data_IF_789437980157
#
_entry.id   IF_789437980157
#
_cell.length_a   1.000
_cell.length_b   1.000
_cell.length_c   1.000
_cell.angle_alpha   90.00
_cell.angle_beta   90.00
_cell.angle_gamma   90.00
#
_symmetry.space_group_name_H-M   'P 1'
#
loop_
_entity.id
_entity.type
_entity.pdbx_description
1 polymer ?
#
# COMPACT_ATOMS: atom_id res chain seq x y z
N UNK A 1 -20.99 9.09 -1.22
CA UNK A 1 -19.84 9.99 -2.36
C UNK A 1 -19.76 11.25 -1.06
N UNK A 2 -20.08 12.24 -0.42
CA UNK A 2 -19.83 13.29 0.55
C UNK A 2 -19.18 12.73 1.70
N UNK A 3 -19.71 11.47 2.00
CA UNK A 3 -18.60 10.83 3.25
C UNK A 3 -16.95 10.45 2.95
N UNK A 4 -16.86 10.07 1.84
CA UNK A 4 -15.50 9.68 1.59
C UNK A 4 -14.32 10.75 0.86
N UNK A 5 -15.48 11.83 0.38
CA UNK A 5 -14.77 12.94 0.06
C UNK A 5 -14.41 13.66 1.03
N UNK A 6 -15.15 13.91 2.37
CA UNK A 6 -14.65 14.62 3.20
C UNK A 6 -13.60 13.51 4.22
N UNK A 7 -13.90 12.31 4.22
CA UNK A 7 -12.90 11.46 4.87
C UNK A 7 -10.79 11.43 3.95
N UNK A 8 -11.18 11.77 2.85
CA UNK A 8 -10.03 12.03 1.87
C UNK A 8 -9.53 13.67 2.27
N UNK A 9 -10.17 14.87 2.05
CA UNK A 9 -9.96 15.80 2.79
C UNK A 9 -9.15 16.38 3.72
N UNK A 10 -9.78 15.49 4.82
CA UNK A 10 -9.48 15.44 6.23
C UNK A 10 -7.87 14.13 6.17
N UNK A 11 -8.08 13.40 5.84
CA UNK A 11 -6.42 12.60 5.16
C UNK A 11 -5.84 13.60 4.53
N UNK A 12 -6.34 14.34 3.54
CA UNK A 12 -4.76 14.99 2.88
C UNK A 12 -4.53 16.70 4.11
N UNK A 13 -5.22 16.84 4.51
CA UNK A 13 -5.31 18.04 5.56
C UNK A 13 -4.06 17.37 6.60
N UNK A 14 -3.93 16.59 7.32
CA UNK A 14 -3.82 15.46 7.93
C UNK A 14 -1.98 14.89 7.39
N UNK A 15 -2.40 14.77 6.56
CA UNK A 15 -0.81 14.48 5.57
C UNK A 15 0.10 15.36 5.33
N UNK A 16 -0.45 16.79 5.48
CA UNK A 16 0.52 18.13 5.60
C UNK A 16 1.01 18.03 6.57
N UNK A 17 0.49 17.56 7.74
CA UNK A 17 0.92 17.77 9.32
C UNK A 17 2.10 16.67 9.37
N UNK A 18 1.96 15.74 9.10
CA UNK A 18 3.24 14.91 8.65
C UNK A 18 4.41 14.64 7.70
N UNK A 19 4.43 16.00 7.09
CA UNK A 19 5.85 16.41 6.45
C UNK A 19 7.35 16.98 7.28
N UNK A 20 6.92 16.80 8.57
CA UNK A 20 7.71 16.92 9.00
C UNK A 20 8.60 16.02 10.15
N UNK A 21 7.95 14.72 10.11
CA UNK A 21 8.77 13.49 10.59
C UNK A 21 8.74 12.31 9.79
N UNK A 22 9.62 12.02 9.79
CA UNK A 22 10.10 10.86 8.88
C UNK A 22 9.48 9.64 9.34
N UNK A 23 8.40 8.88 8.24
CA UNK A 23 7.34 7.80 8.55
C UNK A 23 7.67 6.63 9.38
N UNK A 24 8.57 6.78 10.62
CA UNK A 24 8.18 5.45 11.27
C UNK A 24 7.74 5.39 12.42
N UNK A 25 7.19 4.62 12.55
CA UNK A 25 6.53 3.97 13.61
C UNK A 25 6.58 3.02 14.40
N UNK A 26 6.25 3.29 15.82
CA UNK A 26 7.19 2.37 16.71
C UNK A 26 5.98 1.48 17.58
N UNK A 27 6.23 0.28 17.27
CA UNK A 27 4.85 -0.90 18.17
C UNK A 27 5.60 -0.84 19.34
N UNK A 28 5.09 -0.50 20.11
CA UNK A 28 5.35 -1.14 21.75
C UNK A 28 4.19 -1.63 22.77
N UNK A 29 4.47 -3.09 23.30
CA UNK A 29 3.55 -3.21 24.09
C UNK A 29 4.34 -3.32 25.70
N UNK A 30 2.72 -3.07 26.75
CA UNK A 30 2.88 -3.26 27.98
C UNK A 30 2.70 -3.56 28.62
N UNK A 31 3.03 -4.54 29.78
CA UNK A 31 2.16 -4.94 30.70
C UNK A 31 1.30 -3.99 31.11
N UNK A 32 0.06 -4.54 32.08
CA UNK A 32 -0.74 -4.11 32.51
C UNK A 32 -0.22 -3.70 33.97
N UNK A 33 -0.23 -1.98 33.84
CA UNK A 33 -0.18 -1.66 35.03
C UNK A 33 -1.14 -0.97 35.61
N UNK A 34 -1.72 -0.95 37.41
CA UNK A 34 -2.27 0.01 38.13
C UNK A 34 -4.14 -1.21 37.66
N UNK A 35 -3.44 -2.01 37.02
CA UNK A 35 -4.61 -2.87 37.04
C UNK A 35 -6.36 -3.26 36.40
N UNK A 36 -5.86 -1.95 34.93
CA UNK A 36 -6.29 -1.89 34.07
C UNK A 36 -5.49 -1.55 32.79
N UNK A 37 -6.12 -1.61 31.42
CA UNK A 37 -5.73 -1.60 29.89
C UNK A 37 -5.36 0.43 29.92
N UNK A 38 -6.66 0.69 30.61
CA UNK A 38 -6.78 2.18 30.13
C UNK A 38 -5.94 3.14 31.40
N UNK A 39 -5.68 2.44 32.68
CA UNK A 39 -4.87 3.43 33.26
C UNK A 39 -3.67 2.73 32.82
N UNK A 40 -3.32 1.95 32.30
CA UNK A 40 -1.84 2.05 31.54
C UNK A 40 -1.82 3.21 30.65
N UNK A 41 -2.93 2.88 29.59
CA UNK A 41 -2.65 3.90 28.33
C UNK A 41 -2.92 5.39 28.87
N UNK A 42 -3.44 5.80 29.88
CA UNK A 42 -4.04 7.34 30.51
C UNK A 42 -2.02 7.52 31.02
N UNK A 43 -1.72 6.83 32.10
CA UNK A 43 -0.34 7.17 32.17
C UNK A 43 0.88 6.83 30.96
N UNK A 44 0.81 6.37 30.32
CA UNK A 44 1.68 6.49 28.94
C UNK A 44 1.30 7.92 28.21
N UNK A 45 0.28 8.28 28.08
CA UNK A 45 -0.23 9.48 27.23
C UNK A 45 0.35 10.99 28.26
N UNK A 46 -0.20 10.43 29.85
CA UNK A 46 0.34 11.87 30.11
C UNK A 46 1.84 11.57 30.23
N UNK A 47 2.81 10.67 30.24
CA UNK A 47 4.16 11.25 30.37
C UNK A 47 4.21 11.38 29.14
N UNK A 48 3.96 10.90 28.24
CA UNK A 48 4.87 10.97 26.96
C UNK A 48 4.18 12.45 25.96
N UNK A 49 3.35 12.65 25.82
CA UNK A 49 2.07 13.64 24.76
C UNK A 49 1.69 14.62 25.80
N UNK A 50 1.52 14.40 26.68
CA UNK A 50 0.94 15.87 27.35
C UNK A 50 2.47 16.85 28.34
N UNK A 51 2.63 15.97 29.31
CA UNK A 51 3.98 16.09 29.94
C UNK A 51 5.66 16.21 28.98
N UNK A 52 5.42 16.12 28.13
CA UNK A 52 6.61 16.00 27.68
C UNK A 52 6.61 16.17 26.05
N UNK A 53 5.10 16.31 25.02
CA UNK A 53 4.81 16.10 23.89
C UNK A 53 6.40 15.01 22.63
N UNK A 54 6.71 14.12 22.90
CA UNK A 54 7.87 13.15 23.11
C UNK A 54 6.88 12.24 21.79
N UNK A 55 5.96 11.88 21.18
CA UNK A 55 5.25 11.36 20.78
C UNK A 55 3.52 11.34 20.38
N UNK A 56 3.19 10.69 19.30
CA UNK A 56 1.50 10.87 19.05
C UNK A 56 1.61 9.44 18.84
N UNK A 57 0.23 8.97 20.20
CA UNK A 57 0.28 7.40 20.40
C UNK A 57 -1.17 7.21 19.72
N UNK A 58 -0.90 6.09 19.54
CA UNK A 58 -2.09 5.48 18.81
C UNK A 58 -2.77 4.36 19.12
N UNK A 59 -4.04 3.67 19.48
CA UNK A 59 -3.91 2.56 20.22
C UNK A 59 -3.76 1.54 19.43
N UNK A 60 -3.61 0.50 19.46
CA UNK A 60 -3.78 -1.15 18.63
C UNK A 60 -4.79 -1.41 19.10
N UNK A 61 -5.82 -2.28 18.56
CA UNK A 61 -6.62 -2.70 19.28
C UNK A 61 -7.08 -4.54 18.57
N UNK A 62 -6.03 -4.95 19.66
CA UNK A 62 -5.88 -6.31 19.34
C UNK A 62 -6.88 -7.08 19.90
N UNK A 63 -7.40 -8.40 19.10
CA UNK A 63 -8.75 -9.25 20.38
C UNK A 63 -7.83 -10.17 21.80
N UNK A 64 -8.65 -9.43 22.85
CA UNK A 64 -8.37 -10.34 23.51
C UNK A 64 -8.62 -11.93 23.50
N UNK A 65 -9.64 -12.46 22.67
CA UNK A 65 -10.02 -13.57 22.52
C UNK A 65 -9.19 -14.66 21.66
N UNK A 66 -8.01 -13.61 21.05
CA UNK A 66 -6.86 -14.57 20.65
C UNK A 66 -6.56 -15.80 21.07
N UNK A 67 -6.68 -16.61 20.42
CA UNK A 67 -6.58 -18.29 20.92
C UNK A 67 -5.49 -18.63 20.59
N UNK A 68 -4.33 -18.22 21.43
CA UNK A 68 -3.01 -18.77 21.38
C UNK A 68 -2.75 -20.62 21.85
N UNK A 69 -1.68 -21.48 21.64
CA UNK A 69 -1.83 -22.68 21.79
C UNK A 69 -0.80 -22.94 22.97
N UNK A 70 0.05 -23.78 22.70
CA UNK A 70 1.15 -24.36 23.51
C UNK A 70 2.02 -23.44 23.69
N UNK A 71 2.95 -22.94 24.74
CA UNK A 71 4.20 -22.33 24.72
C UNK A 71 5.16 -22.92 23.46
N UNK A 72 5.28 -24.35 22.99
CA UNK A 72 5.99 -24.37 22.28
C UNK A 72 5.62 -24.25 20.56
N UNK A 73 4.20 -24.25 20.53
CA UNK A 73 3.61 -23.44 19.56
C UNK A 73 3.79 -21.77 18.87
N UNK A 74 4.01 -21.12 20.19
CA UNK A 74 4.10 -20.12 19.93
C UNK A 74 5.73 -19.78 20.17
N UNK A 75 6.34 -20.35 19.93
CA UNK A 75 7.88 -20.00 19.99
C UNK A 75 8.17 -20.42 18.79
N UNK A 76 7.30 -21.52 18.15
CA UNK A 76 7.67 -21.72 16.67
C UNK A 76 6.87 -20.85 15.48
N UNK A 77 6.02 -20.26 16.15
CA UNK A 77 5.41 -19.35 15.31
C UNK A 77 6.13 -18.33 15.43
N UNK A 78 6.47 -17.90 16.43
CA UNK A 78 7.61 -16.50 16.50
C UNK A 78 8.65 -16.57 15.43
N UNK A 79 9.36 -17.38 15.48
CA UNK A 79 10.11 -17.99 14.88
C UNK A 79 9.76 -18.07 12.86
N UNK A 80 8.57 -18.33 12.51
CA UNK A 80 7.61 -18.30 11.27
C UNK A 80 7.96 -17.02 10.65
N UNK A 81 7.29 -15.93 12.12
CA UNK A 81 6.77 -14.72 11.63
C UNK A 81 8.01 -14.07 11.39
N UNK A 82 8.99 -14.26 11.84
CA UNK A 82 10.44 -13.46 11.07
C UNK A 82 10.56 -13.41 10.44
N UNK A 83 10.66 -14.63 9.21
CA UNK A 83 10.44 -14.81 7.98
C UNK A 83 9.08 -14.50 7.55
N UNK A 84 8.05 -14.79 7.49
CA UNK A 84 6.98 -14.30 6.64
C UNK A 84 6.54 -12.63 6.81
N UNK A 85 7.39 -12.15 7.83
CA UNK A 85 7.13 -10.65 7.94
C UNK A 85 8.82 -10.17 6.97
N UNK A 86 9.56 -10.64 7.05
CA UNK A 86 10.01 -10.34 5.36
C UNK A 86 9.67 -10.82 4.27
N UNK A 87 8.56 -11.52 4.07
CA UNK A 87 8.18 -11.71 2.66
C UNK A 87 6.93 -10.66 2.35
N UNK A 88 5.98 -10.39 3.96
CA UNK A 88 5.18 -9.34 3.20
C UNK A 88 5.71 -7.75 3.09
N UNK A 89 6.62 -7.99 4.10
CA UNK A 89 7.38 -6.67 3.39
C UNK A 89 7.89 -6.20 2.09
N UNK A 90 8.49 -7.52 1.69
CA UNK A 90 8.99 -7.41 0.16
C UNK A 90 8.21 -7.30 -0.60
N UNK A 91 7.02 -8.11 -0.55
CA UNK A 91 5.57 -7.79 -1.52
C UNK A 91 4.88 -6.27 -1.35
N UNK A 92 5.49 -5.66 -0.20
CA UNK A 92 4.45 -4.58 0.06
C UNK A 92 5.40 -3.17 -0.75
N UNK A 93 6.71 -3.19 -0.74
CA UNK A 93 7.75 -2.77 -1.68
C UNK A 93 7.68 -2.86 -2.74
N UNK A 94 7.55 -4.10 -3.43
CA UNK A 94 7.26 -3.97 -5.05
C UNK A 94 6.04 -3.85 -5.08
N UNK A 95 4.82 -3.48 -4.49
CA UNK A 95 3.44 -3.16 -4.97
C UNK A 95 3.49 -1.54 -5.12
N UNK A 96 4.37 -0.83 -4.10
CA UNK A 96 4.79 0.64 -3.68
C UNK A 96 5.87 1.21 -4.63
N UNK A 97 6.30 0.36 -5.37
CA UNK A 97 7.21 1.08 -6.32
C UNK A 97 6.66 0.99 -7.66
N UNK A 98 5.52 0.06 -7.82
CA UNK A 98 4.96 0.16 -8.96
C UNK A 98 4.22 1.01 -9.12
N UNK A 99 3.13 1.29 -7.83
CA UNK A 99 2.19 1.99 -7.92
C UNK A 99 3.26 3.83 -7.86
N UNK A 100 3.95 3.74 -7.61
CA UNK A 100 4.79 5.25 -7.62
C UNK A 100 5.66 5.51 -8.97
N UNK A 101 5.93 4.14 -9.87
CA UNK A 101 6.72 4.60 -10.95
C UNK A 101 5.19 4.43 -11.71
N UNK A 102 4.48 4.12 -11.81
CA UNK A 102 3.20 4.40 -13.05
C UNK A 102 2.64 5.51 -12.68
N UNK A 103 2.46 6.17 -11.28
CA UNK A 103 1.86 7.29 -10.69
C UNK A 103 2.68 8.51 -11.82
N UNK A 104 4.43 8.17 -12.02
CA UNK A 104 5.17 9.64 -12.49
C UNK A 104 5.14 9.35 -14.15
N UNK A 105 4.89 8.08 -14.63
CA UNK A 105 4.52 7.94 -16.17
C UNK A 105 3.10 8.95 -16.45
N UNK A 106 1.97 8.85 -15.74
CA UNK A 106 0.92 9.69 -16.09
C UNK A 106 0.96 11.47 -16.02
N UNK A 107 1.88 11.74 -14.73
CA UNK A 107 2.02 12.69 -14.72
C UNK A 107 3.51 13.69 -15.78
N UNK A 108 4.11 12.86 -16.44
CA UNK A 108 5.32 13.36 -17.59
C UNK A 108 4.29 13.61 -19.17
N UNK A 109 3.14 13.31 -18.81
CA UNK A 109 2.46 13.25 -20.14
C UNK A 109 1.69 14.61 -20.52
N UNK A 110 1.37 15.59 -18.95
CA UNK A 110 0.74 16.73 -18.78
C UNK A 110 0.79 17.50 -19.45
N UNK A 111 2.02 17.87 -20.26
CA UNK A 111 2.74 19.08 -21.04
C UNK A 111 2.28 19.66 -22.16
N UNK A 112 1.11 18.63 -22.95
CA UNK A 112 0.57 19.34 -23.95
C UNK A 112 -0.56 18.86 -24.47
N UNK A 113 -1.59 18.62 -24.16
CA UNK A 113 -3.22 18.60 -24.55
C UNK A 113 -4.05 19.10 -23.95
N UNK A 114 -4.11 20.45 -24.34
CA UNK A 114 -5.69 21.21 -24.49
C UNK A 114 -6.83 19.70 -24.57
N UNK A 115 -7.74 19.96 -23.94
CA UNK A 115 -9.47 19.70 -24.41
C UNK A 115 -9.49 18.48 -22.75
N UNK A 116 -10.06 19.30 -21.78
CA UNK A 116 -11.66 19.46 -21.16
C UNK A 116 -11.69 17.67 -20.34
N UNK A 117 -10.86 17.27 -19.88
CA UNK A 117 -10.66 15.71 -19.11
C UNK A 117 -9.82 16.52 -17.54
N UNK A 118 -10.16 17.24 -16.67
CA UNK A 118 -9.44 16.97 -15.72
C UNK A 118 -9.24 15.95 -15.03
N UNK A 119 -8.51 14.76 -15.39
CA UNK A 119 -7.96 13.67 -14.36
C UNK A 119 -7.50 14.88 -13.47
N UNK A 120 -7.74 14.86 -12.47
CA UNK A 120 -7.45 15.04 -10.91
C UNK A 120 -6.26 14.69 -11.17
N UNK A 121 -5.20 15.12 -10.78
CA UNK A 121 -3.44 14.84 -9.70
C UNK A 121 -3.92 13.52 -9.09
N UNK A 122 -4.42 12.31 -9.57
CA UNK A 122 -4.84 11.04 -8.70
C UNK A 122 -3.14 10.47 -8.82
N UNK A 123 -2.05 10.79 -8.17
CA UNK A 123 -1.06 10.40 -7.62
C UNK A 123 -1.46 9.77 -6.36
N UNK A 124 -1.58 8.43 -6.07
CA UNK A 124 -2.10 7.66 -5.12
C UNK A 124 -1.38 8.57 -3.61
N UNK A 125 -2.02 9.06 -3.22
CA UNK A 125 -1.15 9.70 -1.67
C UNK A 125 -0.73 8.36 -0.50
N UNK A 126 -0.07 7.59 -0.93
CA UNK A 126 0.75 6.31 -0.27
C UNK A 126 0.57 6.69 1.36
N UNK A 127 1.52 8.09 1.62
CA UNK A 127 1.47 8.19 2.55
C UNK A 127 0.43 8.39 3.42
N UNK A 128 -0.43 9.07 3.14
CA UNK A 128 -1.30 9.35 4.14
C UNK A 128 -2.27 8.11 4.12
N UNK A 129 -2.47 7.20 3.25
CA UNK A 129 -3.12 5.76 3.15
C UNK A 129 -2.47 5.09 4.26
N UNK A 130 -1.12 4.92 4.48
CA UNK A 130 -0.03 4.30 5.53
C UNK A 130 -0.51 5.01 6.85
N UNK A 131 -0.32 5.91 6.96
CA UNK A 131 -0.74 6.80 7.97
C UNK A 131 -1.95 6.65 8.59
N UNK A 132 -2.57 6.37 8.04
CA UNK A 132 -4.65 6.28 8.29
C UNK A 132 -4.53 4.50 8.70
N UNK A 133 -3.96 4.00 8.09
CA UNK A 133 -3.53 2.19 8.18
C UNK A 133 -3.28 1.66 9.74
N UNK A 134 -2.09 2.50 10.22
CA UNK A 134 -1.64 2.68 11.17
C UNK A 134 -2.39 3.09 12.66
N UNK A 135 -2.64 4.22 12.11
CA UNK A 135 -3.82 5.10 12.86
C UNK A 135 -4.82 4.78 13.76
N UNK A 136 -5.48 4.17 12.97
CA UNK A 136 -7.02 3.17 13.12
C UNK A 136 -6.98 2.30 12.51
N UNK A 137 -5.73 1.27 13.07
CA UNK A 137 -6.11 0.24 12.98
C UNK A 137 -7.07 -0.82 13.84
N UNK A 138 -8.09 -1.08 13.18
CA UNK A 138 -9.04 -2.22 13.82
C UNK A 138 -9.02 -3.28 13.34
N UNK A 139 -9.25 -4.40 14.32
CA UNK A 139 -8.84 -6.31 13.70
C UNK A 139 -10.16 -6.09 12.79
N UNK A 140 -9.47 -7.12 11.91
CA UNK A 140 -11.07 -7.31 10.96
C UNK A 140 -11.45 -8.60 11.09
N UNK A 141 -12.76 -9.09 11.95
CA UNK A 141 -13.36 -10.26 12.74
C UNK A 141 -13.88 -11.26 11.79
N UNK A 142 -14.08 -10.05 10.89
CA UNK A 142 -14.64 -11.22 9.54
C UNK A 142 -13.80 -12.05 8.82
N UNK A 143 -12.33 -11.30 8.65
CA UNK A 143 -11.17 -11.71 7.88
C UNK A 143 -10.57 -12.70 8.40
N UNK A 144 -10.54 -12.65 9.62
CA UNK A 144 -9.38 -12.93 10.77
C UNK A 144 -10.13 -13.23 11.86
N UNK A 145 -11.12 -14.36 11.92
CA UNK A 145 -11.29 -14.73 13.48
C UNK A 145 -10.86 -14.56 14.62
N UNK A 146 -10.56 -14.28 15.85
CA UNK A 146 -9.95 -13.96 16.71
C UNK A 146 -10.44 -15.52 17.78
N UNK A 147 -11.56 -16.42 17.14
CA UNK A 147 -11.70 -16.97 18.56
C UNK A 147 -10.97 -19.03 17.41
N UNK A 148 -9.82 -18.65 16.62
CA UNK A 148 -9.68 -19.77 15.82
C UNK A 148 -8.15 -19.74 16.55
N UNK A 149 -7.75 -20.62 16.29
CA UNK A 149 -6.15 -20.82 16.55
C UNK A 149 -5.25 -19.75 15.80
N UNK A 150 -4.68 -19.10 16.64
CA UNK A 150 -3.69 -17.84 15.86
C UNK A 150 -2.60 -18.43 14.60
N UNK A 151 -2.23 -19.57 14.23
CA UNK A 151 -1.70 -20.11 13.56
C UNK A 151 -2.35 -20.09 12.48
N UNK A 152 -3.89 -19.67 12.46
CA UNK A 152 -4.73 -20.43 10.78
C UNK A 152 -4.88 -18.97 10.57
N UNK A 153 -4.41 -17.90 11.03
CA UNK A 153 -5.03 -16.77 10.94
C UNK A 153 -3.76 -16.01 9.92
N UNK A 154 -2.04 -16.15 10.37
CA UNK A 154 -1.18 -16.28 10.07
C UNK A 154 -1.01 -16.51 8.47
N UNK A 155 -1.35 -17.97 8.67
CA UNK A 155 -1.65 -18.73 7.33
C UNK A 155 -2.71 -18.31 6.20
N UNK A 156 -3.54 -18.02 6.47
CA UNK A 156 -4.74 -16.60 6.08
C UNK A 156 -3.89 -15.63 5.00
N UNK A 157 -3.55 -14.56 5.99
CA UNK A 157 -2.36 -13.53 5.69
C UNK A 157 -1.18 -14.39 4.70
N UNK A 158 -0.71 -15.29 4.56
CA UNK A 158 0.27 -15.31 4.03
C UNK A 158 -0.17 -16.25 2.73
N UNK A 159 -1.30 -16.90 2.46
CA UNK A 159 -2.26 -16.86 1.62
C UNK A 159 -2.61 -15.94 0.68
N UNK A 160 -2.73 -15.07 1.24
CA UNK A 160 -3.23 -13.80 0.70
C UNK A 160 -2.42 -12.61 0.14
N UNK A 161 -0.94 -13.16 0.99
CA UNK A 161 0.20 -12.43 0.39
C UNK A 161 0.82 -12.83 -1.08
N UNK A 162 0.71 -13.99 -0.99
CA UNK A 162 1.19 -14.74 -2.32
C UNK A 162 0.35 -14.58 -3.45
N UNK A 163 -0.89 -14.67 -3.18
CA UNK A 163 -2.12 -14.66 -4.27
C UNK A 163 -1.99 -13.54 -4.49
N UNK A 164 -1.28 -12.08 -3.82
CA UNK A 164 -1.02 -10.59 -4.61
C UNK A 164 -0.37 -10.38 -5.20
N UNK A 165 1.04 -11.55 -4.86
CA UNK A 165 2.10 -11.49 -5.60
C UNK A 165 2.40 -12.34 -7.02
N UNK A 166 1.93 -13.08 -6.99
CA UNK A 166 1.57 -13.52 -8.02
C UNK A 166 0.62 -13.14 -9.03
N UNK A 167 -0.11 -12.20 -8.37
CA UNK A 167 -1.36 -11.92 -9.69
C UNK A 167 -0.72 -10.52 -9.88
N UNK A 168 0.75 -9.60 -8.72
CA UNK A 168 1.35 -8.52 -9.70
C UNK A 168 2.37 -9.19 -10.38
N UNK A 169 2.82 -10.42 -10.54
CA UNK A 169 3.98 -10.86 -11.35
C UNK A 169 3.50 -11.15 -13.02
N UNK A 170 2.07 -11.91 -12.52
CA UNK A 170 1.47 -11.70 -13.90
C UNK A 170 1.33 -10.53 -14.58
N UNK A 171 0.58 -9.60 -13.84
CA UNK A 171 0.13 -8.32 -14.61
C UNK A 171 1.40 -7.57 -15.01
N UNK A 172 2.65 -7.79 -14.35
CA UNK A 172 4.05 -6.94 -14.82
C UNK A 172 4.70 -7.71 -15.72
N UNK A 173 4.37 -9.09 -15.78
CA UNK A 173 4.80 -9.91 -17.18
C UNK A 173 4.23 -9.47 -18.63
N UNK A 174 3.03 -9.22 -18.45
CA UNK A 174 1.77 -8.32 -19.16
C UNK A 174 2.20 -6.94 -19.83
N UNK A 175 2.34 -6.38 -19.02
CA UNK A 175 2.68 -4.77 -19.18
C UNK A 175 4.50 -5.06 -20.14
N UNK A 176 5.23 -5.61 -19.34
CA UNK A 176 6.64 -5.35 -19.67
C UNK A 176 6.19 -5.90 -21.51
N UNK A 177 5.63 -7.19 -21.98
CA UNK A 177 5.36 -7.52 -22.86
C UNK A 177 4.83 -6.56 -23.89
N UNK A 178 3.47 -6.32 -23.70
CA UNK A 178 2.91 -5.02 -24.31
C UNK A 178 3.84 -3.64 -24.36
N UNK A 179 5.00 -3.64 -23.38
CA UNK A 179 5.74 -2.72 -23.19
C UNK A 179 6.28 -2.25 -24.57
N UNK A 180 7.23 -3.75 -24.40
CA UNK A 180 7.98 -4.24 -25.64
C UNK A 180 7.56 -3.83 -27.16
N UNK A 181 6.41 -4.52 -27.24
CA UNK A 181 5.63 -4.70 -28.25
C UNK A 181 5.22 -3.40 -28.97
N UNK A 182 4.55 -2.21 -28.04
CA UNK A 182 4.99 -0.87 -28.33
C UNK A 182 6.01 -0.09 -28.73
N UNK A 183 6.87 -0.27 -28.25
CA UNK A 183 8.39 -0.19 -28.19
C UNK A 183 8.65 0.04 -30.26
N UNK A 184 8.39 -1.75 -30.32
CA UNK A 184 8.81 -2.62 -31.66
C UNK A 184 8.69 -1.52 -32.87
N UNK A 185 6.64 -1.28 -32.47
CA UNK A 185 5.88 -0.38 -33.19
C UNK A 185 6.14 0.92 -33.51
N UNK A 186 6.57 1.84 -32.23
CA UNK A 186 7.09 2.54 -32.48
C UNK A 186 8.29 3.25 -33.48
N UNK A 187 8.89 2.14 -33.05
CA UNK A 187 10.10 2.23 -34.08
C UNK A 187 10.07 1.68 -35.73
N UNK A 188 9.18 1.00 -35.72
CA UNK A 188 8.35 0.60 -37.42
C UNK A 188 8.13 1.84 -37.68
N UNK A 189 7.14 2.56 -37.20
CA UNK A 189 6.28 4.34 -37.52
C UNK A 189 7.26 4.96 -37.54
N UNK A 190 8.64 5.19 -36.71
CA UNK A 190 9.22 6.27 -37.16
C UNK A 190 10.81 5.59 -37.57
N UNK A 191 10.56 6.77 -38.61
CA UNK A 191 12.13 6.80 -39.57
C UNK A 191 11.70 7.41 -40.41
N UNK A 192 12.52 7.36 -42.26
CA UNK A 192 12.74 7.66 -43.28
C UNK A 192 11.36 6.86 -43.83
N UNK A 193 10.77 8.00 -44.95
CA UNK A 193 10.15 6.84 -45.43
C UNK A 193 10.45 5.83 -46.48
N UNK A 194 11.78 5.53 -46.73
CA UNK A 194 12.76 4.28 -47.13
C UNK A 194 12.35 3.06 -46.62
N UNK A 195 11.74 3.02 -44.79
CA UNK A 195 11.97 1.95 -44.06
C UNK A 195 10.77 1.88 -43.02
N UNK A 196 10.06 3.15 -43.34
CA UNK A 196 8.88 3.31 -42.14
C UNK A 196 7.35 2.51 -43.14
N UNK A 197 6.89 1.93 -41.91
CA UNK A 197 5.89 1.66 -42.39
C UNK A 197 4.44 2.71 -43.26
N UNK A 198 4.44 2.12 -44.69
CA UNK A 198 3.43 3.23 -45.43
C UNK A 198 2.07 3.16 -45.35
N UNK A 199 1.62 1.84 -44.73
CA UNK A 199 0.06 1.50 -44.24
C UNK A 199 -0.29 2.60 -43.84
N UNK A 200 -0.07 3.31 -42.86
CA UNK A 200 -0.88 4.43 -42.26
C UNK A 200 -0.74 5.89 -43.48
N UNK A 201 0.11 6.06 -44.15
CA UNK A 201 -0.06 7.02 -45.59
C UNK A 201 -0.46 6.99 -46.57
N UNK A 202 -0.66 6.23 -47.01
CA UNK A 202 -1.60 5.28 -48.56
C UNK A 202 -2.53 5.43 -48.57
N UNK A 203 -3.68 5.76 -49.22
CA UNK A 203 -5.12 6.19 -49.04
C UNK A 203 -4.99 5.19 -50.33
N UNK A 204 -6.64 4.99 -50.64
CA UNK A 204 -7.35 4.08 -51.70
C UNK A 204 -7.02 4.77 -52.63
N UNK A 205 -7.06 6.11 -52.93
CA UNK A 205 -6.39 6.83 -54.28
C UNK A 205 -5.50 7.01 -54.60
N UNK A 206 -4.26 6.32 -53.80
CA UNK A 206 -3.13 6.43 -54.55
C UNK A 206 -2.89 5.05 -54.74
N UNK A 207 -3.29 3.82 -54.93
CA UNK A 207 -3.54 2.61 -55.88
C UNK A 207 -4.37 2.63 -57.21
N UNK A 208 -3.57 2.14 -58.45
CA UNK A 208 -4.47 1.73 -59.63
C UNK A 208 -4.80 0.58 -59.64
#
# INVERSE_FOLDING_TARGET
VSERVRDRERASERARMYDEGEGVYWVVSLPVLGGSQEATWDAVQQNTVYAQDLSSNFKLNVPETLRVGTLDSLLELSDELVRDTAAIEGTCAKLRRQCLEHSHHSGTSASGRNGDHAFLDDTPDLKGEDALAVESFEWNEAKFPSNRPLKEAVERIMEGVHRTDDALKVKLSEYSSCKSNLAALTRKSAGSLAVREIGSIVREEDVV
#
